data_IF_886414176719
#
_entry.id   IF_886414176719
#
_cell.length_a   1.000
_cell.length_b   1.000
_cell.length_c   1.000
_cell.angle_alpha   90.00
_cell.angle_beta   90.00
_cell.angle_gamma   90.00
#
_symmetry.space_group_name_H-M   'P 1'
#
loop_
_entity.id
_entity.type
_entity.pdbx_description
1 polymer ?
#
# COMPACT_ATOMS: atom_id res chain seq x y z
N UNK A 1 -18.60 0.30 -0.71
CA UNK A 1 -17.94 -0.28 -2.54
C UNK A 1 -16.38 -0.12 -2.18
N UNK A 2 -16.32 0.97 -2.21
CA UNK A 2 -14.78 0.93 -1.74
C UNK A 2 -14.04 0.85 -0.75
N UNK A 3 -14.47 0.29 0.40
CA UNK A 3 -13.83 -0.71 1.59
C UNK A 3 -14.31 -1.99 0.76
N UNK A 4 -14.79 -2.47 0.16
CA UNK A 4 -14.33 -4.19 -0.03
C UNK A 4 -13.57 -3.81 -1.05
N UNK A 5 -13.74 -2.88 -1.75
CA UNK A 5 -12.01 -3.06 -3.39
C UNK A 5 -11.07 -2.65 -1.87
N UNK A 6 -10.40 -1.85 -1.23
CA UNK A 6 -9.46 -1.39 -0.45
C UNK A 6 -9.32 -2.87 0.21
N UNK A 7 -10.00 -3.36 0.91
CA UNK A 7 -9.94 -4.70 1.87
C UNK A 7 -9.19 -5.72 0.66
N UNK A 8 -10.05 -6.10 -0.67
CA UNK A 8 -9.14 -7.16 -1.01
C UNK A 8 -7.83 -7.17 -1.59
N UNK A 9 -7.78 -5.83 -1.76
CA UNK A 9 -6.34 -5.29 -2.37
C UNK A 9 -4.93 -5.50 -0.90
N UNK A 10 -5.50 -4.57 -0.19
CA UNK A 10 -4.76 -4.74 0.98
C UNK A 10 -4.47 -6.41 1.63
N UNK A 11 -5.55 -7.02 0.97
CA UNK A 11 -5.29 -8.78 1.49
C UNK A 11 -4.09 -9.25 0.54
N UNK A 12 -4.73 -8.71 -0.80
CA UNK A 12 -2.93 -9.26 -1.66
C UNK A 12 -2.27 -9.02 -1.71
N UNK A 13 -1.87 -7.60 -1.05
CA UNK A 13 -1.02 -6.66 -1.27
C UNK A 13 -0.03 -7.90 0.29
N UNK A 14 -0.53 -8.01 1.40
CA UNK A 14 0.03 -8.67 2.10
C UNK A 14 0.32 -10.12 2.05
N UNK A 15 -0.69 -10.64 1.27
CA UNK A 15 -0.10 -12.26 0.28
C UNK A 15 0.92 -12.40 -0.48
N UNK A 16 1.20 -11.39 -0.79
CA UNK A 16 1.96 -11.17 -2.15
C UNK A 16 3.43 -10.42 -1.05
N UNK A 17 3.44 -9.43 -0.45
CA UNK A 17 4.51 -8.88 0.65
C UNK A 17 5.32 -10.55 1.08
N UNK A 18 3.92 -10.87 1.83
CA UNK A 18 4.35 -12.13 2.53
C UNK A 18 5.19 -13.48 1.40
N UNK A 19 5.10 -13.38 0.51
CA UNK A 19 5.71 -14.30 -0.49
C UNK A 19 6.88 -14.02 -1.13
N UNK A 20 7.44 -12.59 -0.13
CA UNK A 20 8.88 -12.06 -1.48
C UNK A 20 8.55 -11.67 -2.40
N UNK A 21 7.70 -11.29 -2.68
CA UNK A 21 7.27 -11.18 -4.23
C UNK A 21 7.30 -9.35 -4.99
N UNK A 22 8.70 -8.94 -5.73
CA UNK A 22 8.81 -7.76 -6.20
C UNK A 22 7.04 -7.18 -6.58
N UNK A 23 6.66 -7.88 -7.23
CA UNK A 23 5.04 -7.61 -7.97
C UNK A 23 4.59 -7.04 -6.69
N UNK A 24 4.62 -7.28 -5.17
CA UNK A 24 4.06 -7.00 -3.90
C UNK A 24 4.10 -5.55 -3.50
N UNK A 25 5.28 -5.43 -3.85
CA UNK A 25 5.31 -3.82 -3.20
C UNK A 25 4.65 -3.07 -4.40
N UNK A 26 4.47 -3.20 -6.13
CA UNK A 26 3.64 -2.02 -6.78
C UNK A 26 2.42 -1.98 -6.72
N UNK A 27 1.73 -3.52 -5.91
CA UNK A 27 0.57 -3.73 -5.50
C UNK A 27 0.45 -3.48 -4.35
N UNK A 28 1.20 -2.99 -3.37
CA UNK A 28 1.04 -2.56 -1.85
C UNK A 28 1.10 -0.64 -2.33
N UNK A 29 1.88 0.45 -3.25
CA UNK A 29 2.07 1.47 -3.78
C UNK A 29 0.33 1.80 -4.43
N UNK A 30 -0.08 1.37 -4.87
CA UNK A 30 -1.77 0.92 -5.52
C UNK A 30 -2.39 0.85 -4.14
N UNK A 31 -2.31 0.03 -3.61
CA UNK A 31 -3.41 0.06 -1.89
C UNK A 31 -3.49 1.44 -1.28
N UNK A 32 -2.17 2.10 -1.27
CA UNK A 32 -1.98 3.53 -0.42
C UNK A 32 -2.67 4.10 -0.91
N UNK A 33 -2.66 4.42 -3.00
CA UNK A 33 -3.26 4.93 -3.32
C UNK A 33 -5.12 5.36 -3.27
N UNK A 34 -5.38 4.02 -3.26
CA UNK A 34 -6.94 3.89 -2.96
C UNK A 34 -7.26 3.86 -1.49
N UNK A 35 -6.38 3.72 -0.66
CA UNK A 35 -6.31 4.14 0.77
C UNK A 35 -6.45 6.06 1.21
N UNK A 36 -5.43 6.84 0.23
CA UNK A 36 -5.92 7.63 -0.13
C UNK A 36 -7.13 8.39 -0.63
N UNK A 37 -7.73 7.71 -1.59
CA UNK A 37 -9.05 8.24 -2.07
C UNK A 37 -9.74 7.95 -0.84
N UNK A 38 -9.91 6.99 0.19
CA UNK A 38 -10.32 6.80 1.26
C UNK A 38 -10.50 7.67 1.94
N UNK A 39 -9.56 8.24 2.48
CA UNK A 39 -9.17 8.81 3.63
C UNK A 39 -9.63 10.63 3.22
N UNK A 40 -9.61 10.52 2.04
CA UNK A 40 -10.20 12.01 1.08
C UNK A 40 -11.46 12.18 1.72
N UNK A 41 -12.30 11.08 0.55
CA UNK A 41 -13.84 10.65 1.01
C UNK A 41 -14.86 10.81 2.05
N UNK A 42 -13.96 10.01 3.02
CA UNK A 42 -14.40 9.88 4.55
C UNK A 42 -14.06 10.97 5.15
N UNK A 43 -13.11 11.97 4.60
CA UNK A 43 -12.84 12.87 5.88
C UNK A 43 -11.77 12.14 7.02
N UNK A 44 -11.04 10.56 6.94
CA UNK A 44 -10.49 10.54 7.64
C UNK A 44 -8.83 10.86 8.01
N UNK A 45 -8.64 11.85 8.62
CA UNK A 45 -7.23 12.54 8.56
C UNK A 45 -6.41 12.01 9.38
N UNK A 46 -6.75 11.57 10.56
CA UNK A 46 -6.04 10.91 11.07
C UNK A 46 -5.13 9.56 10.51
N UNK A 47 -5.73 8.54 9.60
CA UNK A 47 -5.17 8.11 8.87
C UNK A 47 -3.76 8.40 7.65
N UNK A 48 -3.69 9.76 7.37
CA UNK A 48 -3.52 10.10 6.61
C UNK A 48 -1.58 9.86 6.89
N UNK A 49 -1.66 10.30 8.22
CA UNK A 49 -0.09 9.80 8.29
C UNK A 49 0.24 8.47 8.60
N UNK A 50 -0.67 7.63 8.36
CA UNK A 50 -0.02 6.19 8.37
C UNK A 50 0.15 5.74 6.78
N UNK A 51 -1.21 6.39 6.13
CA UNK A 51 -0.99 5.88 4.16
C UNK A 51 0.66 6.96 4.07
N UNK A 52 1.23 8.15 4.45
CA UNK A 52 2.39 8.58 4.05
C UNK A 52 3.70 7.87 4.46
N UNK A 53 3.45 6.74 5.62
CA UNK A 53 4.79 6.06 6.22
C UNK A 53 4.62 5.20 5.62
N UNK A 54 3.26 4.44 4.84
CA UNK A 54 3.31 3.36 4.32
C UNK A 54 4.18 2.92 2.88
N UNK A 55 3.58 4.37 1.98
CA UNK A 55 3.73 5.20 1.01
C UNK A 55 5.67 4.81 1.34
N UNK A 56 6.12 5.67 2.10
CA UNK A 56 7.93 5.80 1.93
C UNK A 56 8.37 4.03 1.94
N UNK A 57 7.84 3.38 2.95
CA UNK A 57 7.83 2.31 3.00
C UNK A 57 7.89 1.50 1.96
N UNK A 58 6.85 1.26 1.04
CA UNK A 58 6.81 0.70 -0.03
C UNK A 58 7.51 1.13 -1.11
N UNK A 59 8.41 2.44 -1.35
CA UNK A 59 9.02 3.28 -2.04
C UNK A 59 10.17 2.95 -1.69
N UNK A 60 10.62 2.92 -0.64
CA UNK A 60 12.10 2.21 0.23
C UNK A 60 12.24 0.85 -0.20
N UNK A 61 11.11 -0.07 -0.06
CA UNK A 61 11.36 -1.71 -0.51
C UNK A 61 11.59 -1.90 -2.28
N UNK A 62 10.70 -0.93 -2.89
CA UNK A 62 10.94 -0.99 -4.25
C UNK A 62 12.50 -0.79 -4.66
N UNK A 63 13.45 0.58 -4.21
CA UNK A 63 14.09 1.15 -4.16
C UNK A 63 15.25 -0.18 -4.00
N UNK A 64 15.29 -0.76 -2.80
CA UNK A 64 16.30 -1.58 -1.70
C UNK A 64 16.10 -2.78 -2.54
N UNK A 65 14.72 -3.28 -3.03
CA UNK A 65 14.81 -4.65 -3.74
C UNK A 65 15.66 -4.58 -5.68
N UNK A 66 15.43 -3.59 -6.16
CA UNK A 66 16.27 -3.22 -7.33
C UNK A 66 17.72 -3.03 -7.02
N UNK A 67 18.14 -2.51 -6.10
CA UNK A 67 19.70 -2.49 -5.70
C UNK A 67 20.18 -4.13 -5.23
N UNK A 68 19.99 -5.04 -5.10
CA UNK A 68 19.89 -6.68 -4.97
C UNK A 68 20.71 -6.97 -3.85
N UNK A 69 20.51 -6.72 -2.69
CA UNK A 69 19.97 -7.25 -1.79
C UNK A 69 19.43 -8.93 -2.02
#
# INVERSE_FOLDING_TARGET
MLDLIISIVTILYMHLLSRKIKFGLYVGLLAQVLWLLYIIINSAWGLLMLNIALWYICIAGIINWNKGE
#
